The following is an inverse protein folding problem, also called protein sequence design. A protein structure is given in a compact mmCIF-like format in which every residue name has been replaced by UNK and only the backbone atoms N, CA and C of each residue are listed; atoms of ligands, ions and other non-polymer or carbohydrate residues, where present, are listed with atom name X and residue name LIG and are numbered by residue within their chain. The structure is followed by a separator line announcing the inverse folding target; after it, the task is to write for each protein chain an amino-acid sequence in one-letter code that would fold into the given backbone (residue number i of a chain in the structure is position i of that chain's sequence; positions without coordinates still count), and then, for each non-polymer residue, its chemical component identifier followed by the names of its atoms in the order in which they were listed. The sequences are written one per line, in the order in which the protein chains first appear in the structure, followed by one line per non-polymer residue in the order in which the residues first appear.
data_IF_142860924253
#
_entry.id   IF_142860924253
#
_cell.length_a   1.000
_cell.length_b   1.000
_cell.length_c   1.000
_cell.angle_alpha   90.00
_cell.angle_beta   90.00
_cell.angle_gamma   90.00
#
_symmetry.space_group_name_H-M   'P 1'
#
loop_
_entity.id
_entity.type
_entity.pdbx_description
1 polymer ?
#
# COMPACT_ATOMS: atom_id res chain seq x y z
N UNK A 1 24.28 -40.00 -46.78
CA UNK A 1 23.99 -41.04 -46.47
C UNK A 1 22.58 -41.71 -46.04
N UNK A 2 21.60 -42.03 -46.81
CA UNK A 2 20.74 -43.07 -46.32
C UNK A 2 19.38 -42.83 -45.46
N UNK A 3 17.97 -42.63 -45.54
CA UNK A 3 17.36 -43.52 -46.36
C UNK A 3 16.76 -44.50 -45.65
N UNK A 4 15.34 -44.47 -45.66
CA UNK A 4 14.17 -45.56 -45.61
C UNK A 4 13.36 -45.37 -43.75
N UNK A 5 12.24 -45.00 -44.37
CA UNK A 5 11.39 -45.76 -45.10
C UNK A 5 10.50 -46.81 -44.48
N UNK A 6 9.25 -46.14 -43.90
CA UNK A 6 8.32 -47.19 -44.34
C UNK A 6 6.90 -46.76 -43.80
N UNK A 7 6.11 -47.14 -44.81
CA UNK A 7 4.76 -46.63 -44.58
C UNK A 7 3.98 -48.11 -44.35
N UNK A 8 2.85 -48.02 -43.70
CA UNK A 8 1.89 -48.93 -43.43
C UNK A 8 1.09 -48.61 -42.73
N UNK A 9 -0.60 -48.15 -42.54
CA UNK A 9 -1.75 -48.32 -43.50
C UNK A 9 -2.49 -49.38 -42.95
N UNK A 10 -3.64 -48.84 -42.96
CA UNK A 10 -5.32 -49.39 -42.10
C UNK A 10 -5.83 -49.45 -41.19
N UNK A 11 -6.65 -49.02 -40.95
CA UNK A 11 -8.00 -48.89 -41.83
C UNK A 11 -9.15 -49.13 -40.51
N UNK A 12 -9.91 -47.97 -40.89
CA UNK A 12 -11.34 -48.47 -40.49
C UNK A 12 -11.97 -49.38 -39.61
N UNK A 13 -12.74 -48.56 -38.09
CA UNK A 13 -14.14 -49.37 -37.94
C UNK A 13 -14.74 -48.30 -37.59
N UNK A 14 -15.91 -47.91 -38.10
CA UNK A 14 -17.10 -46.90 -37.37
C UNK A 14 -18.07 -47.92 -36.38
N UNK A 15 -18.15 -47.48 -35.58
CA UNK A 15 -19.62 -48.30 -35.02
C UNK A 15 -19.35 -47.19 -33.54
N UNK A 16 -20.86 -46.65 -33.56
CA UNK A 16 -21.69 -46.67 -32.30
C UNK A 16 -21.51 -45.30 -31.18
N UNK A 17 -21.75 -45.06 -31.27
CA UNK A 17 -23.48 -44.61 -30.33
C UNK A 17 -23.34 -43.88 -29.74
N UNK A 18 -24.00 -42.55 -29.53
CA UNK A 18 -25.19 -41.67 -28.78
C UNK A 18 -24.83 -42.38 -27.57
N UNK A 19 -24.22 -41.53 -26.43
CA UNK A 19 -23.97 -41.24 -25.12
C UNK A 19 -22.58 -40.42 -24.78
N UNK A 20 -22.80 -39.59 -24.91
CA UNK A 20 -22.07 -38.35 -24.21
C UNK A 20 -22.62 -37.00 -24.74
N UNK A 21 -23.42 -36.58 -24.02
CA UNK A 21 -24.24 -35.60 -24.12
C UNK A 21 -25.06 -34.87 -22.53
N UNK A 22 -23.82 -35.47 -21.78
CA UNK A 22 -24.31 -35.09 -20.08
C UNK A 22 -23.30 -35.21 -19.27
N UNK A 23 -21.99 -34.17 -19.49
CA UNK A 23 -21.20 -34.07 -18.47
C UNK A 23 -20.32 -32.92 -18.82
N UNK A 24 -21.13 -31.92 -19.47
CA UNK A 24 -20.67 -30.19 -19.54
C UNK A 24 -21.24 -29.68 -18.46
N UNK A 25 -22.27 -29.80 -17.83
CA UNK A 25 -23.19 -28.95 -16.70
C UNK A 25 -22.75 -28.87 -15.38
N UNK A 26 -21.28 -28.79 -14.93
CA UNK A 26 -21.25 -28.77 -13.26
C UNK A 26 -19.57 -28.09 -13.19
N UNK A 27 -18.95 -27.44 -14.45
CA UNK A 27 -17.74 -26.06 -14.21
C UNK A 27 -18.00 -25.07 -14.06
N UNK A 28 -19.33 -24.61 -13.93
CA UNK A 28 -19.71 -22.81 -13.69
C UNK A 28 -20.14 -22.75 -12.34
N UNK A 29 -19.42 -23.46 -11.38
CA UNK A 29 -19.82 -23.00 -9.82
C UNK A 29 -18.59 -22.35 -9.30
N UNK A 30 -18.21 -21.78 -9.86
CA UNK A 30 -16.77 -21.09 -9.60
C UNK A 30 -17.75 -19.50 -9.15
N UNK A 31 -18.83 -19.59 -8.40
CA UNK A 31 -18.85 -18.20 -7.63
C UNK A 31 -17.39 -17.87 -6.69
N UNK A 32 -16.46 -17.76 -7.05
CA UNK A 32 -15.45 -16.90 -5.95
C UNK A 32 -16.29 -15.82 -5.23
N UNK A 33 -16.12 -16.17 -3.44
CA UNK A 33 -16.55 -15.38 -3.21
C UNK A 33 -15.96 -13.69 -3.02
N UNK A 34 -16.00 -12.87 -3.82
CA UNK A 34 -16.41 -11.94 -3.84
C UNK A 34 -15.65 -11.26 -2.22
N UNK A 35 -14.78 -11.01 -2.38
CA UNK A 35 -14.08 -10.45 -0.71
C UNK A 35 -14.53 -8.86 -1.10
N UNK A 36 -15.73 -8.75 -0.48
CA UNK A 36 -15.94 -7.18 -0.26
C UNK A 36 -14.80 -6.46 0.24
N UNK A 37 -14.52 -5.41 -0.77
CA UNK A 37 -13.79 -4.39 -0.59
C UNK A 37 -13.85 -3.33 1.05
N UNK A 38 -13.08 -3.13 1.62
CA UNK A 38 -13.14 -2.63 2.64
C UNK A 38 -12.73 -0.90 2.30
N UNK A 39 -13.65 -0.50 2.95
CA UNK A 39 -13.60 1.34 3.01
C UNK A 39 -12.87 1.92 3.53
N UNK A 40 -11.91 2.44 3.60
CA UNK A 40 -11.93 3.60 4.55
C UNK A 40 -12.41 4.82 5.21
N UNK A 41 -11.97 4.65 5.99
CA UNK A 41 -12.78 6.14 7.26
C UNK A 41 -12.51 7.44 5.63
N UNK A 42 -13.61 8.58 5.58
CA UNK A 42 -13.68 8.90 4.79
C UNK A 42 -12.63 10.48 5.06
N UNK A 43 -12.53 10.22 6.33
CA UNK A 43 -11.37 11.64 6.57
C UNK A 43 -10.22 11.30 6.02
N UNK A 44 -9.66 9.89 5.64
CA UNK A 44 -8.54 9.59 4.97
C UNK A 44 -8.86 9.90 3.15
N UNK A 45 -10.07 10.58 3.17
CA UNK A 45 -9.45 10.97 1.30
C UNK A 45 -9.72 12.56 1.18
N UNK A 46 -9.54 13.62 2.73
CA UNK A 46 -9.89 14.59 2.96
C UNK A 46 -8.34 15.46 2.32
N UNK A 47 -7.47 14.75 1.83
CA UNK A 47 -6.50 15.26 0.69
C UNK A 47 -4.88 15.65 1.74
N UNK A 48 -3.85 15.75 1.18
CA UNK A 48 -2.71 15.79 1.98
C UNK A 48 -2.85 17.21 3.49
N UNK A 49 -3.43 18.27 3.12
CA UNK A 49 -3.43 19.12 4.32
C UNK A 49 -4.09 19.01 5.46
N UNK A 50 -5.08 17.78 5.71
CA UNK A 50 -5.51 16.97 6.63
C UNK A 50 -4.94 16.69 7.62
N UNK A 51 -3.76 15.75 6.41
CA UNK A 51 -2.56 15.00 7.46
C UNK A 51 -1.75 15.81 7.95
N UNK A 52 -1.42 17.04 7.09
CA UNK A 52 -0.51 17.81 7.98
C UNK A 52 -0.84 18.60 9.18
N UNK A 53 -2.26 18.44 9.06
CA UNK A 53 -2.85 19.39 10.19
C UNK A 53 -3.29 18.36 11.29
N UNK A 54 -3.46 17.00 11.06
CA UNK A 54 -3.42 16.02 11.75
C UNK A 54 -1.89 15.95 12.89
N UNK A 55 -1.16 15.98 11.51
CA UNK A 55 0.50 16.04 12.64
C UNK A 55 0.96 17.19 13.04
N UNK A 56 0.02 18.20 13.27
CA UNK A 56 0.61 19.27 14.15
C UNK A 56 0.06 19.08 15.89
N UNK A 57 -0.58 17.35 16.01
CA UNK A 57 -0.70 16.97 17.39
C UNK A 57 0.93 15.87 17.69
N UNK A 58 1.81 15.61 16.66
CA UNK A 58 2.51 14.72 17.11
C UNK A 58 3.76 15.37 18.38
N UNK A 59 4.03 14.79 19.33
CA UNK A 59 3.83 12.91 19.32
C UNK A 59 2.64 12.86 19.67
N UNK A 60 1.87 13.23 20.39
CA UNK A 60 1.12 12.49 21.28
C UNK A 60 -0.09 13.11 20.83
N UNK A 61 -0.86 13.45 20.30
CA UNK A 61 -2.32 13.42 19.33
C UNK A 61 -2.31 13.66 18.18
N UNK A 62 -2.32 12.55 16.92
CA UNK A 62 -2.54 12.32 15.66
C UNK A 62 -3.82 12.38 15.31
N UNK A 63 -4.72 12.69 14.74
CA UNK A 63 -6.01 12.51 14.32
C UNK A 63 -6.59 12.85 13.67
N UNK A 64 -6.89 12.14 12.32
CA UNK A 64 -8.24 12.99 11.29
C UNK A 64 -9.06 13.40 11.95
N UNK A 65 -10.00 14.04 11.36
CA UNK A 65 -11.44 13.94 11.75
C UNK A 65 -12.59 12.91 12.10
N UNK A 66 -13.19 13.05 13.12
CA UNK A 66 -13.80 12.07 14.04
C UNK A 66 -12.69 10.88 14.53
N UNK A 67 -11.71 11.57 15.03
CA UNK A 67 -10.64 10.60 15.67
C UNK A 67 -9.82 9.55 14.99
N UNK A 68 -10.11 9.66 14.17
CA UNK A 68 -9.52 8.67 12.99
C UNK A 68 -8.06 8.60 12.67
N UNK A 69 -7.12 7.82 12.97
CA UNK A 69 -5.84 6.96 13.22
C UNK A 69 -5.48 7.51 11.97
N UNK A 70 -3.87 8.15 11.26
CA UNK A 70 -2.98 7.44 10.10
C UNK A 70 -3.51 6.00 9.29
N UNK A 71 -3.11 5.44 10.89
CA UNK A 71 -3.09 3.91 10.24
C UNK A 71 -4.62 3.55 10.06
N UNK A 72 -5.12 3.58 10.34
CA UNK A 72 -7.32 3.18 9.85
C UNK A 72 -7.00 3.56 8.33
N UNK A 73 -6.50 4.51 7.71
CA UNK A 73 -6.70 4.79 6.48
C UNK A 73 -5.84 3.63 5.45
N UNK A 74 -5.34 2.81 6.07
CA UNK A 74 -5.02 1.77 5.02
C UNK A 74 -5.33 0.41 5.80
N UNK A 75 -6.56 0.00 4.77
CA UNK A 75 -7.27 -1.47 5.16
C UNK A 75 -7.34 -2.46 4.53
N UNK A 76 -7.01 -3.92 4.79
CA UNK A 76 -6.71 -5.08 4.29
C UNK A 76 -7.00 -5.33 2.51
N UNK A 77 -7.96 -5.04 2.21
CA UNK A 77 -9.01 -5.37 1.21
C UNK A 77 -9.43 -3.65 0.23
N UNK A 78 -8.43 -2.73 0.71
CA UNK A 78 -8.99 -1.47 -0.07
C UNK A 78 -8.69 -1.50 -1.50
N UNK A 79 -9.62 -0.86 -2.12
CA UNK A 79 -9.56 -0.54 -3.47
C UNK A 79 -8.37 0.20 -4.35
N UNK A 80 -8.19 -0.28 -5.23
CA UNK A 80 -7.11 0.28 -5.95
C UNK A 80 -6.87 1.50 -6.34
N UNK A 81 -8.29 2.45 -6.54
CA UNK A 81 -8.73 3.36 -6.72
C UNK A 81 -7.86 4.87 -5.26
N UNK A 82 -8.65 3.86 -4.28
CA UNK A 82 -8.65 4.62 -3.06
C UNK A 82 -7.37 4.90 -2.35
N UNK A 83 -6.52 3.43 -2.48
CA UNK A 83 -5.36 3.10 -2.01
C UNK A 83 -4.48 4.37 -3.27
N UNK A 84 -4.82 4.45 -4.15
CA UNK A 84 -3.97 5.65 -5.31
C UNK A 84 -3.94 6.73 -4.56
N UNK A 85 -5.17 7.30 -3.84
CA UNK A 85 -5.88 8.96 -4.23
C UNK A 85 -4.92 8.72 -2.48
N UNK A 86 -5.30 8.27 -1.64
CA UNK A 86 -4.44 8.27 -0.31
C UNK A 86 -3.32 7.85 0.01
N UNK A 87 -2.82 6.83 -0.75
CA UNK A 87 -1.26 6.68 -0.88
C UNK A 87 -0.65 8.29 -1.70
N UNK A 88 -1.23 8.81 -2.32
CA UNK A 88 -0.54 10.15 -3.06
C UNK A 88 -0.27 11.48 -2.12
N UNK A 89 -1.69 11.81 -1.18
CA UNK A 89 -2.02 12.50 -0.10
C UNK A 89 -0.84 12.22 0.83
N UNK A 90 -1.14 11.31 1.42
CA UNK A 90 0.27 10.51 2.11
C UNK A 90 1.71 10.65 1.89
N UNK A 91 2.33 10.67 0.41
CA UNK A 91 3.51 10.78 -0.19
C UNK A 91 3.88 12.54 -0.04
N UNK A 92 2.27 13.32 -0.32
CA UNK A 92 2.32 14.34 -0.72
C UNK A 92 2.68 15.56 0.81
N UNK A 93 2.08 14.80 1.60
CA UNK A 93 2.00 14.96 2.95
C UNK A 93 3.72 15.12 3.56
N UNK A 94 4.14 14.13 3.63
CA UNK A 94 5.58 13.46 3.85
C UNK A 94 7.23 14.27 2.91
N UNK A 95 6.91 14.66 1.56
CA UNK A 95 7.14 15.77 1.12
C UNK A 95 7.39 17.03 1.26
N UNK A 96 6.42 17.64 1.74
CA UNK A 96 6.36 18.61 2.36
C UNK A 96 7.01 18.99 3.83
N UNK A 97 7.01 18.24 4.46
CA UNK A 97 7.14 17.79 5.72
C UNK A 97 8.63 17.56 5.70
N UNK A 98 9.10 16.75 4.90
CA UNK A 98 10.81 16.68 4.76
C UNK A 98 11.47 18.04 4.01
N UNK A 99 10.39 18.79 2.88
CA UNK A 99 11.28 20.38 3.09
C UNK A 99 11.27 21.07 3.97
N UNK A 100 10.35 20.90 4.68
CA UNK A 100 10.31 21.99 5.79
C UNK A 100 10.78 21.47 7.00
N UNK A 101 11.71 20.49 6.98
CA UNK A 101 12.50 20.44 8.05
C UNK A 101 13.84 20.56 7.46
N UNK A 102 14.34 20.50 5.90
CA UNK A 102 15.30 21.09 5.71
C UNK A 102 15.53 22.75 5.79
N UNK A 103 14.77 23.03 5.47
CA UNK A 103 14.34 24.64 5.91
C UNK A 103 14.93 24.65 7.07
N UNK A 104 13.99 24.16 8.53
CA UNK A 104 14.43 24.59 9.70
C UNK A 104 14.44 23.21 10.09
N UNK A 105 15.94 22.69 10.20
CA UNK A 105 16.05 21.37 10.92
C UNK A 105 16.20 21.29 12.34
N UNK A 106 15.94 22.46 13.04
CA UNK A 106 15.27 22.98 14.65
C UNK A 106 13.72 22.48 14.85
N UNK A 107 13.07 22.61 14.09
CA UNK A 107 11.81 22.50 13.75
C UNK A 107 10.66 21.57 13.77
N UNK A 108 9.53 21.26 14.35
CA UNK A 108 8.78 19.95 14.36
C UNK A 108 8.59 18.93 13.18
N UNK A 109 9.03 19.35 11.70
CA UNK A 109 8.95 18.73 10.65
C UNK A 109 9.25 17.82 10.94
N UNK A 110 10.79 17.25 10.78
CA UNK A 110 11.20 16.13 11.25
C UNK A 110 10.50 14.87 11.51
N UNK A 111 10.24 15.71 13.24
CA UNK A 111 9.40 14.22 14.04
C UNK A 111 8.40 14.43 13.09
N UNK A 112 7.69 15.56 12.97
CA UNK A 112 5.98 14.91 12.23
C UNK A 112 6.36 14.23 10.85
N UNK A 113 7.15 14.04 10.19
CA UNK A 113 7.72 13.02 8.77
C UNK A 113 7.79 11.98 9.67
N UNK A 114 8.84 11.50 10.71
CA UNK A 114 9.00 10.62 11.42
C UNK A 114 7.78 9.71 11.65
N UNK A 115 7.13 10.27 11.98
CA UNK A 115 5.18 10.39 12.64
C UNK A 115 4.49 9.56 11.67
N UNK A 116 4.25 10.27 10.40
CA UNK A 116 3.91 9.84 9.32
C UNK A 116 4.47 8.43 8.55
N UNK A 117 5.79 7.92 8.82
CA UNK A 117 5.83 7.31 7.97
C UNK A 117 6.08 6.00 9.22
N UNK A 118 5.94 5.86 10.45
CA UNK A 118 5.94 4.86 11.55
C UNK A 118 4.20 4.85 11.72
N UNK A 119 3.17 5.69 11.44
CA UNK A 119 1.90 5.39 11.23
C UNK A 119 1.46 4.52 9.98
N UNK A 120 2.06 4.58 8.97
CA UNK A 120 2.11 3.84 7.18
C UNK A 120 2.76 2.76 7.89
N UNK A 121 3.70 2.54 8.82
CA UNK A 121 4.25 0.97 9.01
C UNK A 121 3.73 0.34 9.42
N UNK A 122 2.92 0.90 10.56
CA UNK A 122 2.33 0.14 11.40
C UNK A 122 0.74 -0.27 10.91
N UNK A 123 0.42 0.13 9.62
CA UNK A 123 -1.20 -0.04 9.12
C UNK A 123 -0.31 -1.33 7.91
N UNK A 124 0.67 -0.90 7.64
CA UNK A 124 1.10 -2.00 6.39
C UNK A 124 1.35 -3.15 7.42
N UNK A 125 2.25 -3.54 8.20
CA UNK A 125 2.14 -4.25 9.85
C UNK A 125 0.93 -4.96 9.81
N UNK A 126 -0.36 -4.62 9.91
CA UNK A 126 -1.55 -4.84 10.15
C UNK A 126 -2.19 -4.79 9.27
N UNK A 127 -1.85 -4.54 7.81
CA UNK A 127 -2.17 -5.76 6.65
C UNK A 127 -1.73 -6.44 6.28
N UNK A 128 -0.79 -7.30 6.80
CA UNK A 128 0.24 -8.36 6.17
C UNK A 128 1.39 -7.89 5.11
N UNK A 129 1.59 -6.40 5.45
CA UNK A 129 2.55 -6.30 4.21
C UNK A 129 1.89 -6.32 3.26
N UNK A 130 0.73 -6.06 2.99
CA UNK A 130 0.41 -5.40 1.63
C UNK A 130 0.36 -3.96 1.05
N UNK A 131 0.56 -3.08 1.92
CA UNK A 131 1.45 -1.52 1.56
C UNK A 131 2.60 -1.57 1.74
N UNK A 132 3.17 -2.31 0.95
CA UNK A 132 4.98 -2.19 1.60
C UNK A 132 5.14 -1.57 0.54
N UNK A 133 4.83 -1.42 -0.49
CA UNK A 133 5.16 -0.04 -1.59
C UNK A 133 5.00 1.46 -0.87
N UNK A 134 3.80 1.30 -0.49
CA UNK A 134 3.04 2.82 -0.09
C UNK A 134 4.45 3.21 1.44
N UNK A 135 4.78 1.89 2.03
CA UNK A 135 5.48 2.61 3.36
C UNK A 135 6.87 3.46 2.58
N UNK A 136 7.60 2.27 1.60
CA UNK A 136 8.88 2.50 1.04
C UNK A 136 8.76 4.23 -0.13
N UNK A 137 7.46 4.30 -0.57
CA UNK A 137 7.31 5.57 -1.07
C UNK A 137 7.37 6.39 -0.52
N UNK A 138 6.41 6.42 1.02
CA UNK A 138 6.40 7.43 1.73
C UNK A 138 7.57 8.05 2.37
N UNK A 139 8.63 6.33 3.05
CA UNK A 139 10.08 6.99 3.44
C UNK A 139 10.92 7.50 2.46
N UNK A 140 10.81 6.98 1.12
CA UNK A 140 11.85 8.17 0.37
C UNK A 140 11.29 9.37 0.19
N UNK A 141 10.59 9.90 0.54
CA UNK A 141 9.64 11.31 0.38
C UNK A 141 9.68 11.85 1.98
N UNK A 142 9.59 11.13 2.97
CA UNK A 142 9.76 11.46 4.26
C UNK A 142 11.68 11.75 4.82
N UNK A 143 12.61 11.22 4.02
CA UNK A 143 13.89 11.41 4.55
C UNK A 143 14.78 11.37 3.15
N UNK A 144 14.16 12.44 2.07
CA UNK A 144 15.15 12.82 0.98
C UNK A 144 16.19 13.57 1.84
N UNK A 145 17.52 13.75 1.76
CA UNK A 145 18.12 14.71 2.12
C UNK A 145 18.86 15.08 0.49
N UNK A 146 18.94 16.48 0.54
CA UNK A 146 19.99 17.22 -0.59
C UNK A 146 21.43 16.62 -1.15
N UNK A 147 22.05 16.70 -1.87
CA UNK A 147 23.10 16.78 -1.70
C UNK A 147 24.11 17.61 -1.09
N UNK A 148 24.89 17.55 -0.28
CA UNK A 148 25.52 18.45 0.77
C UNK A 148 24.91 19.04 2.23
N UNK A 149 23.75 18.49 2.37
CA UNK A 149 23.34 18.68 3.53
C UNK A 149 23.71 17.69 4.51
N UNK A 150 23.30 18.06 6.06
CA UNK A 150 23.90 17.25 6.81
C UNK A 150 22.54 16.02 7.22
N UNK A 151 22.48 14.96 7.11
CA UNK A 151 21.38 14.36 7.63
C UNK A 151 21.36 14.13 9.28
N UNK A 152 22.60 13.85 9.60
CA UNK A 152 22.20 13.99 11.53
C UNK A 152 21.81 15.15 12.15
N UNK A 153 21.66 16.16 11.87
CA UNK A 153 20.85 17.47 12.50
C UNK A 153 18.82 16.73 11.90
N UNK A 154 18.37 16.14 11.22
CA UNK A 154 17.35 15.76 11.26
C UNK A 154 16.65 14.64 12.14
N UNK A 155 17.86 13.46 12.07
CA UNK A 155 17.64 12.37 12.96
C UNK A 155 16.87 11.93 14.37
N UNK A 156 17.47 12.96 15.15
CA UNK A 156 16.58 12.69 16.61
C UNK A 156 15.32 12.94 16.73
N UNK A 157 14.71 14.09 15.88
CA UNK A 157 13.51 14.29 15.73
C UNK A 157 13.00 12.88 14.58
N UNK A 158 13.13 13.21 13.68
CA UNK A 158 12.40 11.73 13.10
C UNK A 158 12.48 10.55 13.57
N UNK A 159 13.55 9.85 13.85
CA UNK A 159 13.59 8.96 15.34
C UNK A 159 12.32 8.74 16.38
N UNK A 160 12.12 9.67 16.80
CA UNK A 160 11.30 10.43 18.23
C UNK A 160 9.93 10.26 17.49
N UNK A 161 9.84 11.03 16.12
CA UNK A 161 8.61 10.57 15.46
C UNK A 161 7.81 9.46 14.97
N UNK A 162 9.21 8.43 14.23
CA UNK A 162 8.75 7.30 13.67
C UNK A 162 8.54 6.59 14.89
N UNK A 163 8.99 5.93 16.20
CA UNK A 163 8.42 5.55 17.14
C UNK A 163 7.31 5.79 17.79
N UNK A 164 6.99 6.89 17.82
CA UNK A 164 5.65 7.54 18.08
C UNK A 164 4.60 7.19 17.23
N UNK A 165 4.82 7.21 16.18
CA UNK A 165 3.92 7.05 14.94
C UNK A 165 3.38 5.46 14.98
N UNK A 166 4.77 4.39 15.05
CA UNK A 166 4.56 2.99 15.06
C UNK A 166 3.43 2.38 16.47
N UNK A 167 4.20 3.12 17.35
CA UNK A 167 3.27 2.76 18.47
C UNK A 167 1.26 3.47 18.52
N UNK A 168 1.28 4.89 18.44
CA UNK A 168 0.14 5.59 18.28
C UNK A 168 -0.76 5.82 17.32
N UNK A 169 -0.03 6.01 15.94
CA UNK A 169 -0.34 5.84 14.42
C UNK A 169 -2.03 5.12 14.18
#
# INVERSE_FOLDING_TARGET
MNMHGRRRGWSLMVSGGLLSAMVCAFLLSGCGKSSEAEIAPLACLAGPDAYLTALDGAPDKVELSGGTKISDCLVPRQSGGELATIGADLVAAATTLNSNAIDDPSGPSSLRAGYLLGAVEKAAWSSNGIHTDLVRRVSAAASYIPQGDDPSLLQPGFDQGLEAGRSRG
#
